data_IF_969012212302
#
_entry.id   IF_969012212302
#
_cell.length_a   1.000
_cell.length_b   1.000
_cell.length_c   1.000
_cell.angle_alpha   90.00
_cell.angle_beta   90.00
_cell.angle_gamma   90.00
#
_symmetry.space_group_name_H-M   'P 1'
#
loop_
_entity.id
_entity.type
_entity.pdbx_description
1 polymer ?
#
# COMPACT_ATOMS: atom_id res chain seq x y z
N UNK A 1 14.97 1.50 10.96
CA UNK A 1 14.33 1.36 9.84
C UNK A 1 13.55 2.33 9.02
N UNK A 2 12.86 2.05 7.36
CA UNK A 2 13.06 3.53 6.55
C UNK A 2 11.41 4.37 7.47
N UNK A 3 11.61 5.28 7.68
CA UNK A 3 10.23 6.23 8.36
C UNK A 3 9.87 6.62 7.10
N UNK A 4 8.58 6.84 6.87
CA UNK A 4 8.30 7.90 5.51
C UNK A 4 8.43 9.13 4.79
N UNK A 5 9.17 10.12 6.09
CA UNK A 5 10.07 11.25 5.97
C UNK A 5 11.56 10.82 4.94
N UNK A 6 11.95 9.80 5.02
CA UNK A 6 13.30 8.93 4.38
C UNK A 6 12.97 8.62 2.95
N UNK A 7 12.04 8.39 2.90
CA UNK A 7 11.25 8.11 1.21
C UNK A 7 11.49 9.14 0.43
N UNK A 8 11.83 8.66 -0.86
CA UNK A 8 12.18 9.62 -1.99
C UNK A 8 10.96 9.49 -3.33
N UNK A 9 9.94 8.61 -3.19
CA UNK A 9 8.87 8.65 -4.30
C UNK A 9 7.44 8.52 -3.87
N UNK A 10 7.04 9.14 -4.20
CA UNK A 10 4.96 8.73 -3.91
C UNK A 10 4.25 8.36 -4.76
N UNK A 11 3.74 6.71 -4.47
CA UNK A 11 3.07 6.62 -5.50
C UNK A 11 1.57 6.85 -5.33
N UNK A 12 1.22 6.99 -6.29
CA UNK A 12 -1.02 7.51 -7.11
C UNK A 12 -1.35 5.91 -7.51
N UNK A 13 -2.40 5.89 -6.86
CA UNK A 13 -3.39 4.87 -7.89
C UNK A 13 -3.69 5.98 -9.29
N UNK A 14 -3.79 5.17 -10.50
CA UNK A 14 -4.26 5.54 -11.67
C UNK A 14 -5.69 6.12 -11.82
N UNK A 15 -6.50 5.89 -10.66
CA UNK A 15 -8.17 5.97 -10.18
C UNK A 15 -8.28 7.33 -10.14
N UNK A 16 -6.68 7.93 -8.98
CA UNK A 16 -6.81 9.21 -8.33
C UNK A 16 -7.21 10.68 -9.51
N UNK A 17 -6.30 11.22 -10.43
CA UNK A 17 -6.55 11.83 -11.78
C UNK A 17 -8.39 11.75 -12.23
N UNK A 18 -8.81 10.18 -12.49
CA UNK A 18 -9.97 10.19 -12.73
C UNK A 18 -11.17 10.68 -11.55
N UNK A 19 -10.92 10.22 -10.59
CA UNK A 19 -11.89 10.43 -9.16
C UNK A 19 -11.73 11.63 -8.77
N UNK A 20 -10.41 12.43 -8.68
CA UNK A 20 -10.57 13.58 -7.84
C UNK A 20 -9.25 14.36 -8.70
N UNK A 21 -9.84 15.00 -9.88
CA UNK A 21 -9.18 15.75 -11.05
C UNK A 21 -8.38 17.10 -10.10
N UNK A 22 -8.97 18.09 -9.64
CA UNK A 22 -8.29 19.43 -9.12
C UNK A 22 -7.23 18.92 -7.69
N UNK A 23 -7.50 17.68 -6.47
CA UNK A 23 -6.87 17.21 -5.78
C UNK A 23 -6.10 16.62 -6.36
N UNK A 24 -5.99 16.12 -7.60
CA UNK A 24 -4.56 15.16 -8.01
C UNK A 24 -3.78 16.42 -8.57
N UNK A 25 -4.46 17.37 -9.07
CA UNK A 25 -3.85 18.57 -10.04
C UNK A 25 -2.58 19.38 -8.64
N UNK A 26 -2.97 19.66 -7.79
CA UNK A 26 -2.80 20.12 -6.82
C UNK A 26 -1.69 19.70 -5.84
N UNK A 27 -1.74 18.32 -6.18
CA UNK A 27 -0.91 17.36 -5.43
C UNK A 27 0.50 17.66 -6.09
N UNK A 28 0.41 17.03 -7.66
CA UNK A 28 1.33 17.11 -8.72
C UNK A 28 2.29 18.38 -8.37
N UNK A 29 1.58 19.91 -8.70
CA UNK A 29 1.91 21.24 -8.60
C UNK A 29 2.66 20.57 -7.32
N UNK A 30 2.55 20.67 -6.12
CA UNK A 30 3.30 20.80 -4.74
C UNK A 30 4.82 19.73 -4.35
N UNK A 31 4.22 18.54 -5.22
CA UNK A 31 5.65 17.56 -5.19
C UNK A 31 6.36 18.29 -7.21
N UNK A 32 6.27 18.69 -7.74
CA UNK A 32 6.97 18.63 -8.84
C UNK A 32 7.89 20.26 -8.02
N UNK A 33 7.16 21.25 -7.62
CA UNK A 33 7.41 22.65 -7.09
C UNK A 33 8.49 21.69 -5.60
N UNK A 34 8.63 21.27 -4.94
CA UNK A 34 9.18 20.34 -4.46
C UNK A 34 10.66 19.25 -4.73
N UNK A 35 10.21 18.64 -6.15
CA UNK A 35 11.29 18.49 -6.52
C UNK A 35 11.17 16.48 -5.99
N UNK A 36 9.82 16.54 -5.67
CA UNK A 36 9.28 14.77 -4.88
C UNK A 36 9.12 13.86 -6.21
N UNK A 37 9.53 13.16 -6.44
CA UNK A 37 9.16 11.93 -7.43
C UNK A 37 8.06 11.04 -7.12
N UNK A 38 7.45 11.37 -8.20
CA UNK A 38 6.17 10.36 -8.19
C UNK A 38 5.83 9.39 -9.62
N UNK A 39 4.96 8.47 -8.99
CA UNK A 39 4.29 7.72 -10.05
C UNK A 39 2.86 7.21 -10.11
N UNK A 40 2.16 7.26 -10.86
CA UNK A 40 0.83 5.73 -10.79
C UNK A 40 1.21 4.85 -11.12
N UNK A 41 0.13 4.03 -10.06
CA UNK A 41 0.11 2.73 -10.01
C UNK A 41 -0.83 2.05 -10.88
N UNK A 42 -0.82 1.10 -11.81
CA UNK A 42 -2.10 0.53 -12.83
C UNK A 42 -2.50 -0.54 -11.86
N UNK A 43 -3.59 -1.20 -12.13
CA UNK A 43 -4.18 -2.27 -11.37
C UNK A 43 -4.87 -2.32 -10.43
N UNK A 44 -5.27 -0.53 -9.48
CA UNK A 44 -5.60 -0.72 -8.38
C UNK A 44 -6.90 -0.91 -8.88
N UNK A 45 -7.73 -0.73 -7.29
CA UNK A 45 -9.41 -0.39 -7.46
C UNK A 45 -9.77 0.44 -6.82
N UNK A 46 -9.05 1.70 -6.09
CA UNK A 46 -8.90 2.23 -5.28
C UNK A 46 -7.99 3.15 -5.28
N UNK A 47 -7.71 4.73 -4.51
CA UNK A 47 -6.64 5.50 -4.28
C UNK A 47 -5.92 5.32 -3.03
N UNK A 48 -6.61 4.42 -2.61
CA UNK A 48 -5.59 3.92 -1.04
C UNK A 48 -4.79 3.26 -1.46
N UNK A 49 -3.70 3.82 -1.99
CA UNK A 49 -2.19 2.87 -2.29
C UNK A 49 -1.16 2.62 -0.97
N UNK A 50 -1.69 3.38 0.23
CA UNK A 50 -0.88 3.40 1.34
C UNK A 50 -1.78 1.97 2.39
N UNK A 51 -2.72 1.47 1.47
CA UNK A 51 -3.68 0.27 2.25
C UNK A 51 -2.95 -0.91 2.06
N UNK A 52 -2.60 -1.31 0.65
CA UNK A 52 -2.30 -2.13 0.31
C UNK A 52 -0.83 -2.87 -0.53
N UNK A 53 -0.02 -1.29 -0.39
CA UNK A 53 1.13 -1.54 -0.56
C UNK A 53 2.00 -1.65 0.04
N UNK A 54 3.44 -2.90 -0.04
CA UNK A 54 3.96 -3.32 0.42
C UNK A 54 4.73 -2.53 1.22
N UNK A 55 5.03 -2.88 2.79
CA UNK A 55 5.99 -1.62 3.86
C UNK A 55 7.45 -2.06 3.62
N UNK A 56 8.09 -0.79 3.01
CA UNK A 56 9.37 -0.83 3.07
C UNK A 56 10.18 -0.81 4.57
N UNK A 57 10.60 -1.67 4.78
CA UNK A 57 11.70 -1.85 6.40
C UNK A 57 13.24 -1.50 6.45
N UNK A 58 13.77 -1.27 4.83
CA UNK A 58 15.09 -1.08 4.76
C UNK A 58 15.20 -0.52 3.41
N UNK A 59 16.47 -0.11 3.06
CA UNK A 59 16.19 0.34 1.44
C UNK A 59 15.68 -0.59 0.41
N UNK A 60 16.20 -2.03 0.68
CA UNK A 60 16.00 -3.04 -0.41
C UNK A 60 14.95 -3.98 0.26
N UNK A 61 14.19 -3.98 0.91
CA UNK A 61 13.61 -4.94 1.94
C UNK A 61 12.00 -4.08 2.22
N UNK A 62 11.25 -5.14 1.70
CA UNK A 62 9.81 -4.85 1.78
C UNK A 62 8.93 -6.44 2.31
N UNK A 63 7.55 -5.85 3.18
CA UNK A 63 7.56 -6.81 3.91
C UNK A 63 5.80 -6.61 2.43
N UNK A 64 5.40 -7.52 2.15
CA UNK A 64 4.11 -8.26 1.43
C UNK A 64 3.22 -8.72 2.57
N UNK A 65 1.60 -8.53 2.44
CA UNK A 65 1.08 -8.96 3.67
C UNK A 65 -0.36 -9.20 2.67
N UNK A 66 -1.53 -9.69 3.13
CA UNK A 66 -2.66 -9.83 2.63
C UNK A 66 -3.77 -8.62 2.95
N UNK A 67 -4.09 -7.69 2.11
CA UNK A 67 -4.84 -7.34 1.99
C UNK A 67 -6.22 -7.40 1.75
N UNK A 68 -7.10 -7.25 3.08
CA UNK A 68 -8.59 -8.03 2.95
C UNK A 68 -9.28 -7.11 4.28
N UNK A 69 -9.68 -5.83 3.51
CA UNK A 69 -10.04 -4.66 4.47
C UNK A 69 -11.79 -5.20 5.09
N UNK A 70 -12.17 -4.95 6.00
CA UNK A 70 -13.42 -5.68 6.71
C UNK A 70 -15.01 -4.69 6.12
N UNK A 71 -14.45 -3.73 5.87
CA UNK A 71 -15.48 -2.58 5.03
C UNK A 71 -15.77 -3.47 3.71
N UNK A 72 -14.94 -4.00 2.93
CA UNK A 72 -15.07 -4.12 1.41
C UNK A 72 -15.03 -5.60 1.71
N UNK A 73 -15.76 -6.31 2.76
CA UNK A 73 -16.64 -7.82 2.26
C UNK A 73 -18.11 -8.17 1.46
N UNK A 74 -18.90 -7.00 1.22
CA UNK A 74 -19.97 -6.88 0.48
C UNK A 74 -19.66 -7.44 -0.54
N UNK A 75 -20.83 -7.35 -1.93
CA UNK A 75 -20.81 -7.45 -3.18
C UNK A 75 -20.10 -6.49 -3.66
N UNK A 76 -20.11 -5.11 -3.45
CA UNK A 76 -19.51 -4.28 -3.99
C UNK A 76 -18.48 -3.77 -4.15
N UNK A 77 -18.38 -3.97 -2.32
CA UNK A 77 -16.95 -3.89 -1.69
C UNK A 77 -15.61 -4.30 -2.28
N UNK A 78 -15.94 -5.95 -2.59
CA UNK A 78 -14.67 -6.67 -3.08
C UNK A 78 -14.66 -6.30 -4.50
N UNK A 79 -15.43 -5.56 -5.08
CA UNK A 79 -14.91 -5.00 -6.81
C UNK A 79 -13.89 -3.72 -6.36
N UNK A 80 -13.76 -3.31 -5.19
CA UNK A 80 -12.90 -2.19 -5.01
C UNK A 80 -11.46 -2.26 -4.41
N UNK A 81 -11.79 -3.81 -3.94
CA UNK A 81 -10.84 -4.37 -3.22
C UNK A 81 -9.13 -4.48 -4.60
N UNK A 82 -7.91 -4.48 -4.07
CA UNK A 82 -6.86 -4.10 -4.92
C UNK A 82 -6.25 -5.31 -4.19
N UNK A 83 -6.16 -5.96 -5.46
CA UNK A 83 -5.20 -7.33 -5.15
C UNK A 83 -3.87 -6.21 -5.36
N UNK A 84 -2.76 -6.78 -4.33
CA UNK A 84 -1.53 -6.18 -4.02
C UNK A 84 -0.44 -6.48 -5.33
N UNK A 85 -0.71 -8.21 -5.25
CA UNK A 85 0.04 -8.84 -6.31
C UNK A 85 0.29 -8.84 -7.83
N UNK A 86 -1.00 -8.17 -8.00
CA UNK A 86 -1.48 -7.69 -9.42
C UNK A 86 -0.63 -6.52 -9.52
N UNK A 87 -0.90 -5.75 -9.11
CA UNK A 87 0.02 -4.28 -8.99
C UNK A 87 1.42 -4.67 -9.21
N UNK A 88 2.09 -5.29 -8.16
CA UNK A 88 3.88 -5.59 -8.52
C UNK A 88 4.02 -6.82 -9.44
N UNK A 89 3.27 -7.41 -10.10
CA UNK A 89 3.31 -8.08 -11.04
C UNK A 89 3.10 -7.23 -12.85
N UNK A 90 2.75 -5.83 -12.23
CA UNK A 90 2.16 -4.90 -13.74
C UNK A 90 3.69 -4.32 -14.27
N UNK A 91 4.25 -4.57 -15.02
CA UNK A 91 5.56 -3.97 -16.35
C UNK A 91 5.56 -2.62 -15.90
N UNK A 92 4.02 -2.05 -16.22
CA UNK A 92 3.94 -0.34 -16.15
C UNK A 92 4.47 0.16 -15.03
N UNK A 93 4.11 -0.92 -13.61
CA UNK A 93 4.02 -0.16 -12.82
C UNK A 93 5.63 0.20 -12.26
N UNK A 94 6.54 -0.73 -13.15
CA UNK A 94 8.07 -0.89 -12.86
C UNK A 94 8.66 -1.05 -11.31
N UNK A 95 8.03 -2.07 -10.58
CA UNK A 95 8.34 -2.31 -9.00
C UNK A 95 8.77 -3.80 -9.19
N UNK A 96 9.82 -4.06 -10.50
CA UNK A 96 9.90 -5.48 -10.02
C UNK A 96 10.98 -5.72 -9.03
N UNK A 97 11.67 -4.94 -8.62
CA UNK A 97 12.83 -5.00 -7.41
C UNK A 97 12.12 -4.78 -6.16
N UNK A 98 10.89 -4.42 -6.08
CA UNK A 98 10.27 -5.06 -4.27
C UNK A 98 9.21 -5.98 -4.38
N UNK A 99 8.63 -6.50 -5.81
CA UNK A 99 8.55 -7.61 -6.05
C UNK A 99 9.16 -8.58 -5.62
N UNK A 100 10.93 -8.69 -5.71
CA UNK A 100 11.82 -9.67 -5.89
C UNK A 100 12.38 -9.49 -4.17
N UNK A 101 12.30 -8.58 -3.59
CA UNK A 101 12.63 -8.03 -2.00
C UNK A 101 12.01 -8.20 -1.52
N UNK A 102 10.51 -8.51 -1.41
CA UNK A 102 9.43 -8.76 -0.51
C UNK A 102 9.28 -9.66 -0.26
N UNK A 103 9.25 -9.80 1.17
CA UNK A 103 9.21 -11.07 2.01
C UNK A 103 7.66 -11.00 2.54
N UNK A 104 6.81 -12.34 1.92
CA UNK A 104 5.16 -12.60 2.11
C UNK A 104 5.21 -12.98 3.47
N UNK A 105 4.47 -12.28 4.02
CA UNK A 105 4.02 -12.91 5.56
C UNK A 105 2.66 -12.74 5.41
N UNK A 106 2.22 -14.01 6.65
CA UNK A 106 0.64 -14.51 6.69
C UNK A 106 -0.09 -13.37 7.84
N UNK A 107 -0.02 -12.23 7.18
CA UNK A 107 -0.61 -11.27 8.39
C UNK A 107 -1.92 -10.93 7.37
N UNK A 108 -2.81 -10.37 7.95
CA UNK A 108 -4.06 -9.42 7.32
C UNK A 108 -3.94 -8.19 8.00
N UNK A 109 -4.06 -7.23 7.08
CA UNK A 109 -3.52 -5.84 7.14
C UNK A 109 -3.70 -4.87 6.40
N UNK A 110 -4.17 -3.61 6.81
CA UNK A 110 -4.07 -2.25 6.12
C UNK A 110 -3.35 -1.74 6.45
N UNK A 111 -2.48 -1.45 5.17
CA UNK A 111 -0.99 -0.37 5.67
C UNK A 111 -0.94 0.52 6.50
N UNK A 112 -2.19 1.49 6.00
CA UNK A 112 -2.49 3.08 6.53
C UNK A 112 -2.56 2.24 8.40
N UNK A 113 -3.00 1.43 9.09
CA UNK A 113 -2.66 0.62 10.31
C UNK A 113 -1.51 0.96 11.18
N UNK A 114 -0.43 0.64 9.93
CA UNK A 114 1.13 0.52 10.36
C UNK A 114 1.89 1.89 10.16
N UNK A 115 2.07 2.46 11.40
CA UNK A 115 3.39 3.83 11.53
C UNK A 115 4.85 3.10 11.54
N UNK A 116 5.54 3.57 10.77
CA UNK A 116 6.96 3.42 11.33
C UNK A 116 7.65 4.54 11.56
N UNK A 117 8.24 4.06 12.65
CA UNK A 117 9.22 4.75 13.88
C UNK A 117 10.65 4.18 13.58
N UNK A 118 11.52 4.89 13.84
CA UNK A 118 12.77 4.74 13.75
C UNK A 118 13.35 3.41 14.39
N UNK A 119 12.68 3.02 15.26
CA UNK A 119 12.88 1.59 15.95
C UNK A 119 12.00 0.90 16.07
N UNK A 120 10.99 1.25 15.79
CA UNK A 120 9.49 0.57 16.19
C UNK A 120 8.34 0.89 15.39
N UNK A 121 7.68 0.12 14.88
CA UNK A 121 6.31 -0.07 14.47
C UNK A 121 5.28 -0.06 15.40
N UNK A 122 4.46 1.07 15.31
CA UNK A 122 3.18 0.94 15.65
C UNK A 122 1.58 0.29 15.15
N UNK A 123 1.25 -0.45 15.80
CA UNK A 123 -0.14 -1.05 14.94
C UNK A 123 -1.10 -1.02 15.66
N UNK A 124 -2.40 -1.06 15.31
CA UNK A 124 -3.41 -1.30 16.03
C UNK A 124 -3.61 -3.16 16.47
N UNK A 125 -3.89 -3.27 17.32
CA UNK A 125 -4.55 -5.00 17.99
C UNK A 125 -5.58 -5.34 16.57
N UNK A 126 -6.16 -4.84 16.24
CA UNK A 126 -6.61 -5.10 14.67
C UNK A 126 -6.21 -6.01 14.01
N UNK A 127 -4.73 -5.54 13.57
CA UNK A 127 -3.77 -6.67 12.98
C UNK A 127 -4.06 -7.89 13.30
N UNK A 128 -3.60 -8.17 14.36
CA UNK A 128 -3.40 -9.20 15.30
C UNK A 128 -4.16 -10.54 15.29
N UNK A 129 -5.57 -9.31 15.29
CA UNK A 129 -7.32 -10.25 15.84
C UNK A 129 -7.50 -10.73 14.92
N UNK A 130 -7.37 -10.13 13.31
CA UNK A 130 -7.84 -10.82 12.04
C UNK A 130 -6.89 -11.57 11.66
N UNK A 131 -5.54 -11.89 12.38
CA UNK A 131 -4.62 -12.80 11.60
C UNK A 131 -5.47 -14.69 12.41
N UNK A 132 -5.43 -14.30 14.06
CA UNK A 132 -5.88 -15.27 14.76
C UNK A 132 -6.98 -16.15 14.37
N UNK A 133 -8.21 -14.75 13.77
CA UNK A 133 -9.28 -16.05 13.59
C UNK A 133 -9.06 -16.68 12.43
N UNK A 134 -8.63 -16.38 11.47
CA UNK A 134 -8.00 -17.61 10.30
C UNK A 134 -7.29 -18.73 10.66
N UNK A 135 -6.42 -18.73 11.97
CA UNK A 135 -5.60 -19.95 12.19
C UNK A 135 -6.35 -20.77 13.65
N UNK A 136 -7.54 -19.89 14.05
CA UNK A 136 -8.30 -21.11 15.01
C UNK A 136 -9.06 -22.50 13.99
N UNK A 137 -8.25 -23.16 14.74
CA UNK A 137 -8.61 -24.74 14.75
C UNK A 137 -10.28 -24.56 14.13
N UNK A 138 -11.58 -24.97 14.01
CA UNK A 138 -12.54 -25.37 13.54
C UNK A 138 -13.29 -26.71 14.60
#
# INVERSE_FOLDING_TARGET
>A
MITDNRTNTVFFSDFLPKKCPTLNEHLVKALDENGIHYAYLSETKDIWCRDFMPIQIAEDRFVSYKYTPDYLQDKTGLRLQTNPEAILQARQNRLTHVLQNAVKVDLILDGGNVVKCDYKIVMTEKCFSKTRTKHAPK
#
